data_IF_611707979989
#
_entry.id   IF_611707979989
#
_cell.length_a   1.000
_cell.length_b   1.000
_cell.length_c   1.000
_cell.angle_alpha   90.00
_cell.angle_beta   90.00
_cell.angle_gamma   90.00
#
_symmetry.space_group_name_H-M   'P 1'
#
loop_
_entity.id
_entity.type
_entity.pdbx_description
1 polymer ?
#
# COMPACT_ATOMS: atom_id res chain seq x y z
N UNK A 1 -11.08 35.33 -37.90
CA UNK A 1 -9.94 34.30 -37.35
C UNK A 1 -9.77 34.44 -36.37
N UNK A 2 -10.73 33.32 -35.55
CA UNK A 2 -10.29 33.17 -34.08
C UNK A 2 -9.73 31.95 -34.31
N UNK A 3 -8.64 31.52 -33.97
CA UNK A 3 -8.30 29.84 -34.06
C UNK A 3 -8.17 29.54 -32.64
N UNK A 4 -8.60 27.88 -32.27
CA UNK A 4 -8.60 27.67 -31.02
C UNK A 4 -7.66 27.60 -30.07
N UNK A 5 -7.64 27.74 -28.53
CA UNK A 5 -6.80 27.47 -27.81
C UNK A 5 -6.84 25.57 -27.53
N UNK A 6 -6.37 25.15 -28.31
CA UNK A 6 -6.31 23.56 -27.72
C UNK A 6 -5.88 23.18 -26.47
N UNK A 7 -6.53 22.54 -25.44
CA UNK A 7 -5.86 22.04 -24.37
C UNK A 7 -6.21 20.61 -24.53
N UNK A 8 -4.69 19.67 -24.35
CA UNK A 8 -4.01 18.93 -24.25
C UNK A 8 -2.57 19.02 -24.90
N UNK A 9 -1.74 18.44 -24.37
CA UNK A 9 -1.52 17.08 -23.52
C UNK A 9 -0.69 16.83 -22.35
N UNK A 10 -0.95 17.57 -20.96
CA UNK A 10 -0.38 17.01 -20.03
C UNK A 10 -0.69 15.55 -19.64
N UNK A 11 -2.02 14.87 -20.04
CA UNK A 11 -2.19 13.10 -19.59
C UNK A 11 -1.43 12.31 -20.33
N UNK A 12 -0.84 12.73 -21.99
CA UNK A 12 -0.55 11.87 -22.46
C UNK A 12 0.82 11.30 -22.02
N UNK A 13 1.57 12.22 -21.30
CA UNK A 13 3.08 12.42 -20.81
C UNK A 13 3.29 11.09 -19.65
N UNK A 14 2.16 10.98 -18.65
CA UNK A 14 2.12 10.94 -17.63
C UNK A 14 1.88 9.53 -17.38
N UNK A 15 1.24 8.97 -18.94
CA UNK A 15 0.62 7.17 -19.30
C UNK A 15 1.67 7.39 -20.01
N UNK A 16 3.01 7.96 -20.25
CA UNK A 16 4.00 7.43 -20.83
C UNK A 16 5.36 7.12 -19.81
N UNK A 17 5.51 7.97 -19.23
CA UNK A 17 6.52 7.86 -17.94
C UNK A 17 6.14 6.69 -17.11
N UNK A 18 4.81 6.18 -16.79
CA UNK A 18 4.44 5.50 -15.76
C UNK A 18 3.52 4.65 -15.97
N UNK A 19 2.52 4.82 -16.64
CA UNK A 19 1.07 4.29 -17.28
C UNK A 19 1.64 2.67 -18.09
N UNK A 20 2.67 2.90 -18.83
CA UNK A 20 2.93 1.12 -19.99
C UNK A 20 3.33 0.34 -18.87
N UNK A 21 3.81 0.50 -17.61
CA UNK A 21 4.97 -0.42 -17.01
C UNK A 21 3.65 -0.87 -15.53
N UNK A 22 2.86 0.02 -15.21
CA UNK A 22 2.20 0.20 -14.18
C UNK A 22 0.56 -0.88 -13.93
N UNK A 23 0.38 -0.91 -14.84
CA UNK A 23 -0.47 -2.06 -15.03
C UNK A 23 0.29 -3.46 -14.77
N UNK A 24 0.95 -3.45 -13.86
CA UNK A 24 1.31 -5.50 -13.87
C UNK A 24 1.11 -6.62 -14.50
N UNK A 25 1.57 -6.41 -15.44
CA UNK A 25 1.60 -7.84 -16.74
C UNK A 25 1.31 -8.69 -15.68
N UNK A 26 0.05 -9.49 -15.69
CA UNK A 26 -0.27 -10.67 -14.84
C UNK A 26 0.77 -11.75 -14.57
N UNK A 27 0.72 -11.66 -13.23
CA UNK A 27 1.52 -13.00 -12.80
C UNK A 27 2.54 -13.85 -13.44
N UNK A 28 3.52 -14.01 -13.88
CA UNK A 28 4.53 -15.06 -14.59
C UNK A 28 3.56 -16.23 -14.85
N UNK A 29 2.89 -16.82 -13.61
CA UNK A 29 1.73 -18.04 -13.77
C UNK A 29 0.78 -17.67 -14.87
N UNK A 30 0.27 -16.27 -14.78
CA UNK A 30 -1.23 -16.01 -15.36
C UNK A 30 -0.73 -15.27 -16.81
N UNK A 31 0.16 -15.26 -17.16
CA UNK A 31 1.19 -14.96 -18.74
C UNK A 31 1.50 -16.14 -19.00
N UNK A 32 1.88 -17.05 -18.50
CA UNK A 32 2.21 -19.03 -19.01
C UNK A 32 0.83 -19.17 -19.27
N UNK A 33 -0.36 -18.99 -18.06
CA UNK A 33 -1.59 -19.72 -18.16
C UNK A 33 -2.03 -18.93 -19.21
N UNK A 34 -1.82 -17.44 -19.20
CA UNK A 34 -2.46 -16.79 -20.97
C UNK A 34 -2.16 -17.16 -22.08
N UNK A 35 -0.90 -17.70 -22.29
CA UNK A 35 -0.21 -18.25 -23.09
C UNK A 35 -0.91 -20.01 -23.70
N UNK A 36 -0.71 -20.40 -22.47
CA UNK A 36 -0.87 -21.70 -22.59
C UNK A 36 -2.67 -22.17 -22.89
N UNK A 37 -3.98 -21.12 -22.12
CA UNK A 37 -5.01 -20.59 -22.57
C UNK A 37 -5.24 -19.93 -24.16
N UNK A 38 -4.04 -19.14 -24.69
CA UNK A 38 -3.92 -19.09 -26.19
C UNK A 38 -3.88 -20.24 -27.01
N UNK A 39 -3.20 -21.05 -26.96
CA UNK A 39 -2.28 -21.95 -27.61
C UNK A 39 -3.03 -23.48 -27.20
N UNK A 40 -3.88 -23.85 -26.20
CA UNK A 40 -4.90 -24.71 -25.53
C UNK A 40 -6.47 -23.97 -25.96
N UNK A 41 -6.23 -22.78 -25.95
CA UNK A 41 -7.60 -22.20 -26.86
C UNK A 41 -8.16 -23.37 -27.90
N UNK A 42 -9.10 -24.11 -28.14
CA UNK A 42 -9.30 -24.84 -28.78
C UNK A 42 -10.12 -24.80 -30.14
N UNK A 43 -10.08 -22.93 -30.41
CA UNK A 43 -10.86 -22.52 -31.37
C UNK A 43 -10.15 -22.55 -32.84
N UNK A 44 -9.45 -23.46 -33.11
CA UNK A 44 -9.39 -23.75 -34.86
C UNK A 44 -11.14 -23.94 -35.10
N UNK A 45 -12.07 -24.74 -34.30
CA UNK A 45 -13.30 -25.07 -34.71
C UNK A 45 -14.39 -24.72 -33.68
N UNK A 46 -14.64 -24.31 -33.44
CA UNK A 46 -16.09 -23.45 -33.35
C UNK A 46 -17.26 -23.88 -34.35
N UNK A 47 -17.85 -24.74 -34.72
CA UNK A 47 -18.83 -24.76 -35.29
C UNK A 47 -19.81 -23.26 -35.58
N UNK A 48 -19.97 -23.04 -34.38
CA UNK A 48 -20.53 -21.52 -34.62
C UNK A 48 -19.49 -20.35 -34.52
N UNK A 49 -20.47 -19.62 -35.00
CA UNK A 49 -19.69 -18.13 -35.23
C UNK A 49 -19.40 -17.42 -33.66
N UNK A 50 -18.58 -16.83 -33.38
CA UNK A 50 -18.52 -15.86 -32.42
C UNK A 50 -19.52 -15.70 -31.84
N UNK A 51 -20.49 -15.76 -31.03
CA UNK A 51 -21.53 -15.38 -30.26
C UNK A 51 -20.95 -13.55 -30.09
N UNK A 52 -21.61 -12.61 -30.81
CA UNK A 52 -21.66 -11.11 -31.11
C UNK A 52 -21.32 -10.24 -29.46
N UNK A 53 -21.97 -11.54 -28.40
CA UNK A 53 -22.17 -10.57 -27.49
C UNK A 53 -21.09 -11.48 -26.15
N UNK A 54 -20.02 -12.15 -26.62
CA UNK A 54 -19.11 -12.59 -26.16
C UNK A 54 -17.93 -11.79 -25.95
N UNK A 55 -17.02 -10.98 -24.77
CA UNK A 55 -15.77 -10.70 -24.99
C UNK A 55 -14.70 -11.35 -25.52
N UNK A 56 -13.73 -10.91 -26.31
CA UNK A 56 -12.42 -11.72 -26.40
C UNK A 56 -10.77 -10.50 -26.47
N UNK A 57 -10.95 -9.44 -25.72
CA UNK A 57 -10.22 -8.93 -25.67
C UNK A 57 -9.12 -9.59 -24.34
N UNK A 58 -8.10 -8.87 -24.48
CA UNK A 58 -7.30 -9.59 -23.50
C UNK A 58 -7.21 -9.25 -22.28
N UNK A 59 -8.19 -8.20 -22.27
CA UNK A 59 -8.47 -7.84 -20.48
C UNK A 59 -9.83 -8.61 -20.03
N UNK A 60 -10.39 -8.79 -20.93
CA UNK A 60 -11.72 -9.82 -20.41
C UNK A 60 -11.31 -11.26 -20.69
N UNK A 61 -10.08 -11.53 -20.82
CA UNK A 61 -9.73 -13.03 -21.10
C UNK A 61 -8.72 -12.93 -19.69
N UNK A 62 -8.12 -12.13 -19.38
CA UNK A 62 -7.52 -11.97 -18.12
C UNK A 62 -8.31 -11.83 -17.02
N UNK A 63 -9.27 -10.55 -16.93
CA UNK A 63 -10.48 -10.52 -15.87
C UNK A 63 -11.20 -12.16 -15.49
N UNK A 64 -11.71 -12.76 -16.71
CA UNK A 64 -12.21 -14.08 -16.71
C UNK A 64 -11.73 -15.03 -16.19
N UNK A 65 -10.48 -15.15 -16.68
CA UNK A 65 -9.49 -16.19 -15.93
C UNK A 65 -9.27 -16.08 -13.80
N UNK A 66 -9.21 -14.95 -13.50
CA UNK A 66 -8.89 -14.70 -11.93
C UNK A 66 -10.19 -14.73 -11.57
N UNK A 67 -11.23 -14.55 -12.56
CA UNK A 67 -12.29 -14.77 -11.78
C UNK A 67 -12.50 -16.88 -11.66
N UNK A 68 -12.12 -17.41 -12.42
CA UNK A 68 -12.26 -19.24 -12.83
C UNK A 68 -11.26 -19.45 -11.87
N UNK A 69 -9.94 -18.51 -11.46
CA UNK A 69 -8.77 -19.42 -10.73
C UNK A 69 -9.72 -19.27 -8.77
N UNK A 70 -11.01 -18.58 -8.79
CA UNK A 70 -11.60 -18.04 -7.23
C UNK A 70 -12.44 -18.71 -7.29
N UNK A 71 -13.89 -19.02 -8.11
CA UNK A 71 -14.12 -20.02 -7.91
C UNK A 71 -14.71 -21.33 -7.35
N UNK A 72 -15.01 -21.95 -6.34
CA UNK A 72 -15.41 -23.16 -6.22
C UNK A 72 -16.72 -23.20 -7.06
N UNK A 73 -16.54 -24.01 -7.81
CA UNK A 73 -17.78 -24.87 -8.63
C UNK A 73 -18.58 -25.58 -8.07
N UNK A 74 -17.97 -26.66 -7.03
CA UNK A 74 -18.78 -27.71 -6.26
C UNK A 74 -19.73 -27.12 -5.09
N UNK A 75 -19.82 -25.99 -5.04
CA UNK A 75 -20.79 -25.36 -3.61
C UNK A 75 -22.00 -24.67 -4.97
N UNK A 76 -22.85 -24.67 -3.79
CA UNK A 76 -24.19 -23.90 -4.64
C UNK A 76 -24.05 -22.93 -4.35
N UNK A 77 -24.07 -21.38 -4.73
CA UNK A 77 -23.89 -19.77 -4.87
C UNK A 77 -24.83 -19.53 -3.89
N UNK A 78 -26.54 -20.23 -3.71
CA UNK A 78 -27.74 -19.98 -2.79
C UNK A 78 -27.49 -20.24 -1.84
N UNK A 79 -26.25 -21.29 -1.19
CA UNK A 79 -26.15 -21.87 0.18
C UNK A 79 -25.26 -21.19 0.52
N UNK A 80 -23.92 -20.76 0.31
CA UNK A 80 -22.79 -20.24 0.60
C UNK A 80 -22.00 -19.58 -0.59
N UNK A 81 -22.64 -18.38 -0.88
CA UNK A 81 -22.19 -17.63 -1.97
C UNK A 81 -20.26 -16.99 -1.92
N UNK A 82 -19.94 -17.08 -0.82
CA UNK A 82 -18.53 -16.78 -0.33
C UNK A 82 -17.54 -17.71 -0.76
N UNK A 83 -17.79 -19.28 0.19
CA UNK A 83 -17.27 -20.56 -0.44
C UNK A 83 -17.15 -20.62 -2.22
N UNK A 84 -18.54 -20.50 -2.62
CA UNK A 84 -18.85 -20.30 -4.40
C UNK A 84 -17.29 -19.69 -5.02
N UNK A 85 -17.81 -18.17 -4.36
CA UNK A 85 -17.01 -17.34 -5.08
C UNK A 85 -15.20 -16.90 -4.93
N UNK A 86 -14.87 -17.74 -3.57
CA UNK A 86 -13.83 -16.97 -2.95
C UNK A 86 -12.86 -18.74 -2.46
N UNK A 87 -13.64 -20.13 -2.23
CA UNK A 87 -13.50 -21.29 -1.85
C UNK A 87 -12.13 -21.55 -2.34
N UNK A 88 -11.88 -22.04 -3.77
CA UNK A 88 -11.23 -22.33 -4.56
C UNK A 88 -9.89 -21.47 -4.42
N UNK A 89 -9.97 -19.86 -4.06
CA UNK A 89 -8.55 -19.16 -4.29
C UNK A 89 -7.98 -19.36 -2.45
N UNK A 90 -9.14 -19.36 -1.25
CA UNK A 90 -8.51 -19.61 -0.51
C UNK A 90 -7.73 -20.65 -0.18
N UNK A 91 -7.89 -21.83 -0.70
CA UNK A 91 -7.05 -23.25 -0.76
C UNK A 91 -6.10 -23.31 -1.30
N UNK A 92 -5.70 -21.90 -2.59
CA UNK A 92 -4.70 -22.04 -3.33
C UNK A 92 -3.83 -21.02 -3.19
N UNK A 93 -3.84 -19.85 -1.77
CA UNK A 93 -3.61 -19.04 -1.44
C UNK A 93 -3.11 -19.27 0.21
N UNK A 94 -2.79 -19.97 0.78
CA UNK A 94 -2.32 -19.58 2.45
C UNK A 94 -1.81 -18.06 2.51
N UNK A 95 -2.11 -17.80 4.08
CA UNK A 95 -1.38 -16.73 4.79
C UNK A 95 -0.11 -16.86 4.57
N UNK A 96 1.02 -16.14 4.04
CA UNK A 96 2.41 -15.69 4.37
C UNK A 96 2.80 -15.96 5.21
N UNK A 97 4.05 -16.49 5.82
CA UNK A 97 4.56 -16.01 7.05
C UNK A 97 4.68 -14.60 8.07
N UNK A 98 5.05 -13.83 6.99
CA UNK A 98 4.98 -12.55 7.23
C UNK A 98 3.68 -11.48 7.92
N UNK A 99 2.48 -12.22 7.11
CA UNK A 99 1.22 -11.94 6.81
C UNK A 99 0.56 -12.22 8.37
N UNK A 100 -0.51 -11.39 8.87
CA UNK A 100 -1.53 -11.82 9.89
C UNK A 100 -3.18 -11.98 8.88
N UNK A 101 -3.03 -11.71 7.78
CA UNK A 101 -4.41 -11.68 6.87
C UNK A 101 -3.66 -11.76 5.07
N UNK A 102 -4.08 -12.94 4.09
CA UNK A 102 -3.84 -12.27 3.12
C UNK A 102 -5.43 -12.55 2.41
N UNK A 103 -5.32 -11.19 1.34
CA UNK A 103 -6.76 -11.64 0.38
C UNK A 103 -6.29 -10.59 -1.01
N UNK A 104 -7.21 -10.05 -1.47
CA UNK A 104 -6.47 -9.36 -2.97
C UNK A 104 -6.02 -7.94 -2.27
N UNK A 105 -6.90 -7.27 -1.36
CA UNK A 105 -6.19 -6.12 -1.30
C UNK A 105 -4.64 -5.98 -0.20
N UNK A 106 -4.26 -6.93 -0.26
CA UNK A 106 -2.96 -7.48 0.61
C UNK A 106 -2.43 -7.75 -0.62
N UNK A 107 -2.73 -8.51 -1.37
CA UNK A 107 -2.02 -8.63 -3.15
C UNK A 107 -1.79 -6.97 -3.69
N UNK A 108 -2.57 -6.78 -3.51
CA UNK A 108 -2.57 -5.11 -4.30
C UNK A 108 -1.96 -4.06 -3.58
N UNK A 109 -1.74 -4.10 -2.26
CA UNK A 109 -1.06 -3.24 -1.28
C UNK A 109 0.37 -3.85 -1.47
N UNK A 110 0.64 -4.96 -1.44
CA UNK A 110 2.40 -5.27 -1.83
C UNK A 110 2.89 -5.36 -3.18
N UNK A 111 1.79 -4.97 -4.47
CA UNK A 111 2.44 -4.73 -5.73
C UNK A 111 2.57 -2.96 -5.16
N UNK A 112 1.97 -2.08 -4.68
CA UNK A 112 1.77 -0.76 -4.58
C UNK A 112 3.23 -0.57 -3.74
N UNK A 113 3.37 -1.51 -2.87
CA UNK A 113 4.27 -1.26 -1.70
C UNK A 113 5.66 -1.65 -2.62
N UNK A 114 5.90 -2.62 -3.47
CA UNK A 114 6.71 -3.18 -4.48
C UNK A 114 7.27 -1.83 -5.27
N UNK A 115 5.98 -1.13 -5.82
CA UNK A 115 6.59 -0.22 -7.09
C UNK A 115 6.83 0.81 -5.86
N UNK A 116 6.76 1.26 -5.11
CA UNK A 116 6.79 2.43 -4.25
C UNK A 116 8.46 2.24 -3.88
N UNK A 117 8.69 1.30 -3.66
CA UNK A 117 9.57 0.64 -2.99
C UNK A 117 10.74 0.87 -4.07
N UNK A 118 10.50 0.63 -5.55
CA UNK A 118 11.26 0.84 -6.44
C UNK A 118 11.68 2.36 -6.89
N UNK A 119 10.63 2.62 -7.09
CA UNK A 119 10.73 4.69 -7.09
C UNK A 119 11.55 4.97 -5.84
N UNK A 120 11.45 4.91 -4.75
CA UNK A 120 12.22 5.30 -3.32
C UNK A 120 13.68 5.07 -3.79
N UNK A 121 14.17 3.83 -3.89
CA UNK A 121 15.44 3.01 -4.22
C UNK A 121 15.84 3.90 -5.41
N UNK A 122 15.30 4.30 -6.79
CA UNK A 122 15.97 4.90 -7.74
C UNK A 122 16.81 6.01 -7.73
N UNK A 123 17.92 6.08 -8.19
CA UNK A 123 18.71 7.37 -8.86
C UNK A 123 17.76 8.60 -8.61
N UNK A 124 18.30 9.60 -7.45
CA UNK A 124 17.46 11.42 -7.69
C UNK A 124 18.03 11.34 -9.67
N UNK A 125 17.00 11.92 -9.77
CA UNK A 125 16.88 12.76 -11.38
C UNK A 125 16.62 14.00 -11.12
N UNK A 126 17.61 14.71 -11.75
CA UNK A 126 18.14 16.57 -11.79
C UNK A 126 16.34 16.77 -11.84
N UNK A 127 15.38 16.05 -12.65
CA UNK A 127 13.70 16.58 -12.71
C UNK A 127 12.96 16.42 -11.69
N UNK A 128 13.51 15.78 -10.68
CA UNK A 128 12.93 15.54 -8.92
C UNK A 128 12.89 16.71 -8.43
N UNK A 129 11.39 16.67 -7.92
CA UNK A 129 11.47 17.60 -7.22
C UNK A 129 11.61 17.55 -5.77
N UNK A 130 12.01 18.21 -5.06
CA UNK A 130 12.49 18.41 -3.80
C UNK A 130 12.11 17.45 -2.42
N UNK A 131 10.78 17.99 -2.64
CA UNK A 131 9.77 16.70 -1.60
C UNK A 131 9.84 15.35 -1.60
N UNK A 132 9.97 14.72 -3.29
CA UNK A 132 10.72 13.65 -3.87
C UNK A 132 11.97 13.44 -3.59
N UNK A 133 12.66 14.06 -3.22
CA UNK A 133 14.19 14.20 -2.97
C UNK A 133 14.72 13.57 -1.60
N UNK A 134 13.44 14.69 -0.42
CA UNK A 134 13.64 14.21 0.87
C UNK A 134 12.43 12.80 1.36
N UNK A 135 11.57 12.25 0.28
CA UNK A 135 11.46 11.41 1.12
C UNK A 135 12.06 10.16 0.32
N UNK A 136 13.06 10.00 -0.97
CA UNK A 136 14.04 9.29 -0.95
C UNK A 136 15.26 9.20 -0.09
N UNK A 137 15.58 10.24 0.57
CA UNK A 137 16.83 10.33 1.44
C UNK A 137 15.97 9.86 2.60
N UNK A 138 14.97 10.11 2.95
CA UNK A 138 14.53 9.79 4.39
C UNK A 138 14.46 8.19 3.82
N UNK A 139 13.60 7.37 2.89
CA UNK A 139 13.72 6.28 2.80
C UNK A 139 15.11 5.33 3.42
N UNK A 140 16.11 6.11 2.31
CA UNK A 140 17.13 5.45 2.47
C UNK A 140 17.89 5.33 3.77
N UNK A 141 17.54 6.26 4.45
CA UNK A 141 18.00 5.99 6.29
C UNK A 141 17.01 4.76 6.70
N UNK A 142 16.04 4.46 6.78
CA UNK A 142 15.04 3.56 7.29
C UNK A 142 15.67 2.33 6.81
N UNK A 143 16.09 1.97 5.96
CA UNK A 143 16.14 0.90 5.33
C UNK A 143 18.10 0.73 5.93
N UNK A 144 18.86 1.30 5.85
CA UNK A 144 20.41 1.34 6.61
C UNK A 144 20.16 1.01 7.77
N UNK A 145 19.50 -0.96 8.05
CA UNK A 145 19.94 -1.70 9.57
C UNK A 145 21.67 -1.40 10.30
N UNK A 146 22.19 -1.27 9.14
CA UNK A 146 24.17 -1.43 9.53
C UNK A 146 24.07 0.21 10.43
N UNK A 147 23.36 1.13 10.02
CA UNK A 147 23.39 2.48 10.73
C UNK A 147 22.80 2.20 11.54
N UNK A 148 21.70 1.62 11.72
CA UNK A 148 20.62 1.14 12.93
C UNK A 148 21.71 0.68 13.81
N UNK A 149 21.69 -0.08 13.45
CA UNK A 149 23.38 -1.24 14.57
C UNK A 149 24.30 -0.62 15.23
N UNK A 150 24.44 0.53 14.57
CA UNK A 150 26.29 1.03 14.81
C UNK A 150 25.34 2.10 15.80
N UNK A 151 24.12 2.69 15.98
CA UNK A 151 23.52 3.96 16.63
C UNK A 151 23.04 3.17 17.72
N UNK A 152 22.72 2.13 17.55
CA UNK A 152 21.83 1.57 18.69
C UNK A 152 20.85 2.16 19.43
N UNK A 153 20.82 2.11 20.87
CA UNK A 153 19.64 2.89 21.72
C UNK A 153 20.02 4.42 22.39
N UNK A 154 21.29 5.11 21.53
CA UNK A 154 21.55 6.24 21.71
C UNK A 154 20.37 7.44 21.52
N UNK A 155 19.24 7.09 20.27
CA UNK A 155 18.07 8.39 20.45
C UNK A 155 17.20 7.83 21.10
N UNK A 156 16.81 6.59 21.18
CA UNK A 156 15.62 6.45 22.39
C UNK A 156 15.82 6.88 23.52
N UNK A 157 17.05 6.56 24.38
CA UNK A 157 17.32 6.83 25.07
C UNK A 157 17.80 8.67 25.52
N UNK A 158 17.69 9.49 24.78
CA UNK A 158 17.69 10.69 24.46
C UNK A 158 16.28 11.05 24.73
N UNK A 159 15.58 10.11 23.70
CA UNK A 159 14.27 10.94 23.79
C UNK A 159 13.40 10.23 25.45
N UNK A 160 13.46 9.55 25.77
CA UNK A 160 13.24 8.71 26.84
C UNK A 160 13.84 9.67 28.27
N UNK A 161 14.83 10.26 27.96
CA UNK A 161 15.50 11.84 28.54
C UNK A 161 14.35 12.76 28.69
N UNK A 162 14.27 12.95 27.28
CA UNK A 162 13.30 14.49 27.30
C UNK A 162 11.74 14.07 27.97
N UNK A 163 11.12 12.86 27.54
CA UNK A 163 10.13 12.36 28.59
C UNK A 163 10.24 12.18 29.91
N UNK A 164 11.18 12.56 30.49
CA UNK A 164 11.23 12.35 32.36
C UNK A 164 11.66 11.27 32.74
N UNK A 165 12.43 10.26 31.86
CA UNK A 165 13.30 8.90 32.20
C UNK A 165 12.08 7.81 32.07
N UNK A 166 12.98 6.70 32.08
CA UNK A 166 12.06 5.58 32.42
C UNK A 166 12.35 5.02 33.52
N UNK A 167 11.76 4.85 34.82
CA UNK A 167 12.36 4.39 36.10
C UNK A 167 13.03 2.78 36.43
N UNK A 168 12.51 2.06 35.56
CA UNK A 168 13.04 0.80 35.21
C UNK A 168 14.14 0.25 34.80
N UNK A 169 14.64 1.48 33.90
CA UNK A 169 16.20 1.55 33.16
C UNK A 169 17.34 2.53 33.45
N UNK A 170 16.53 3.45 34.53
CA UNK A 170 17.47 5.17 34.51
C UNK A 170 17.81 5.07 36.08
N UNK A 171 19.03 4.17 36.62
CA UNK A 171 19.45 4.15 38.33
C UNK A 171 19.27 5.45 38.94
N UNK A 172 19.24 6.72 37.89
CA UNK A 172 19.20 7.95 38.44
C UNK A 172 18.25 8.72 38.94
N UNK A 173 16.81 8.09 38.43
CA UNK A 173 15.60 8.60 38.52
C UNK A 173 15.12 8.32 39.66
N UNK A 174 14.40 9.61 40.00
CA UNK A 174 13.72 10.04 41.58
C UNK A 174 12.41 10.46 41.10
N UNK A 175 11.71 10.09 41.74
CA UNK A 175 9.85 10.68 41.94
C UNK A 175 9.70 12.15 42.33
N UNK A 176 10.96 12.81 43.27
CA UNK A 176 10.92 14.16 43.41
C UNK A 176 11.30 15.04 42.05
N UNK A 177 11.85 14.70 40.83
CA UNK A 177 11.81 15.23 39.96
C UNK A 177 10.71 14.91 38.60
N UNK A 178 9.66 13.94 38.95
CA UNK A 178 9.43 14.05 38.33
C UNK A 178 7.71 15.28 38.26
N UNK A 179 7.22 15.54 36.83
CA UNK A 179 6.32 16.39 36.74
C UNK A 179 5.46 15.21 35.90
N UNK A 180 4.11 14.80 36.04
CA UNK A 180 3.72 14.10 34.43
C UNK A 180 2.80 15.45 33.62
N UNK A 181 2.26 16.50 34.14
CA UNK A 181 1.92 17.14 33.33
C UNK A 181 2.69 18.11 32.16
N UNK A 182 4.44 17.81 32.75
CA UNK A 182 5.66 18.58 31.78
C UNK A 182 5.64 17.76 30.71
N UNK A 183 5.83 16.21 31.33
CA UNK A 183 6.40 15.09 30.65
C UNK A 183 4.97 14.89 29.18
N UNK A 184 3.64 14.59 29.67
CA UNK A 184 2.65 14.57 28.80
C UNK A 184 2.66 15.49 27.93
N UNK A 185 2.76 16.78 28.02
CA UNK A 185 3.00 18.03 27.33
C UNK A 185 4.27 17.55 26.45
N UNK A 186 5.72 17.70 27.05
CA UNK A 186 6.27 17.73 26.05
C UNK A 186 6.40 16.28 24.78
N UNK A 187 5.87 14.79 25.48
CA UNK A 187 6.00 13.99 24.76
C UNK A 187 5.16 14.20 23.72
N UNK A 188 3.73 14.95 23.48
CA UNK A 188 3.06 15.62 23.03
C UNK A 188 3.82 16.22 22.00
N UNK A 189 4.66 17.54 22.38
CA UNK A 189 5.19 18.26 21.28
C UNK A 189 5.76 17.74 20.46
N UNK A 190 7.12 16.81 20.99
CA UNK A 190 8.20 16.20 20.64
C UNK A 190 8.17 15.27 19.51
N UNK A 191 7.41 14.07 20.01
CA UNK A 191 7.29 12.81 19.33
C UNK A 191 5.92 12.70 18.65
N UNK A 192 4.47 13.61 19.22
CA UNK A 192 3.36 13.27 18.52
C UNK A 192 2.35 12.41 19.57
N UNK A 193 3.20 11.83 20.50
CA UNK A 193 2.43 10.91 21.30
C UNK A 193 1.41 10.92 22.10
N UNK A 194 0.62 10.04 22.20
CA UNK A 194 -0.86 10.30 23.49
C UNK A 194 -0.12 9.83 24.37
N UNK A 195 0.61 10.08 25.75
CA UNK A 195 0.36 9.20 27.08
C UNK A 195 -0.64 10.57 28.06
N UNK A 196 -1.56 9.19 28.32
CA UNK A 196 -2.79 9.13 29.69
C UNK A 196 -4.32 9.55 28.28
N UNK A 197 -3.85 10.52 27.77
CA UNK A 197 -5.08 11.26 27.06
C UNK A 197 -4.94 11.50 25.59
N UNK A 198 -5.74 11.35 24.82
CA UNK A 198 -5.69 12.09 23.40
C UNK A 198 -5.90 12.95 23.19
N UNK A 199 -4.93 14.03 23.31
CA UNK A 199 -5.47 15.67 22.44
C UNK A 199 -5.49 16.25 21.20
N UNK A 200 -6.26 16.13 20.26
CA UNK A 200 -6.18 16.59 19.02
C UNK A 200 -7.42 17.79 18.18
N UNK A 201 -6.76 18.70 17.68
CA UNK A 201 -7.00 19.80 17.01
C UNK A 201 -7.91 18.89 15.79
N UNK A 202 -9.70 18.73 15.75
CA UNK A 202 -10.16 18.19 14.52
C UNK A 202 -11.32 19.76 14.40
N UNK A 203 -11.82 19.16 13.25
CA UNK A 203 -13.28 20.59 12.72
C UNK A 203 -14.14 20.45 13.54
N UNK A 204 -14.56 21.57 14.37
CA UNK A 204 -16.01 21.33 15.22
C UNK A 204 -17.05 20.39 14.14
N UNK A 205 -17.04 19.68 15.14
CA UNK A 205 -18.77 18.87 14.62
C UNK A 205 -20.15 19.61 14.42
N UNK A 206 -19.83 21.26 15.42
CA UNK A 206 -21.28 21.65 15.01
C UNK A 206 -20.95 23.12 14.16
N UNK A 207 -20.16 23.30 13.78
CA UNK A 207 -19.22 24.34 13.06
C UNK A 207 -18.50 24.06 12.26
N UNK A 208 -18.27 23.64 11.14
CA UNK A 208 -17.11 22.66 9.91
C UNK A 208 -16.32 23.88 9.66
N UNK A 209 -16.46 25.36 9.89
CA UNK A 209 -15.91 26.21 9.62
C UNK A 209 -14.08 26.75 10.31
N UNK A 210 -14.19 25.95 11.71
CA UNK A 210 -13.61 25.86 12.73
C UNK A 210 -13.02 24.68 13.32
N UNK A 211 -11.70 24.93 14.05
CA UNK A 211 -11.11 23.47 14.27
C UNK A 211 -11.37 24.17 15.92
N UNK A 212 -11.52 22.82 16.54
CA UNK A 212 -11.30 22.78 18.31
C UNK A 212 -10.98 21.49 18.78
N UNK A 213 -10.26 21.70 19.96
CA UNK A 213 -9.54 20.92 20.94
C UNK A 213 -10.65 19.77 21.30
N UNK A 214 -10.34 18.49 21.08
CA UNK A 214 -11.00 17.37 21.76
C UNK A 214 -9.79 16.52 22.06
#
# INVERSE_FOLDING_TARGET
SVAGLGIVPAREKLETKWGRTFLQKPSHKSVEKLKIIRELSPFPYSKRAPRADVCFTEECLDASLQLLESINFSVNPCDDFFEYSCGKWITDNPIPPSSVRWGQFDILRQEVNNVTQGILTSPPESSDFKPVLQVKDFYSQCIDTGAMEREGLAHVIAILTIAGGWPSITPTWSPAGFDLISVVAQARREFLDYILATVYVTIDMRNTTRSVVY
#
